data_IF_145076207619
#
_entry.id   IF_145076207619
#
_cell.length_a   1.000
_cell.length_b   1.000
_cell.length_c   1.000
_cell.angle_alpha   90.00
_cell.angle_beta   90.00
_cell.angle_gamma   90.00
#
_symmetry.space_group_name_H-M   'P 1'
#
loop_
_entity.id
_entity.type
_entity.pdbx_description
1 polymer ?
#
# COMPACT_ATOMS: atom_id res chain seq x y z
N UNK A 1 11.17 -6.95 1.36
CA UNK A 1 9.69 -6.69 1.06
C UNK A 1 9.74 -5.41 1.18
N UNK A 2 8.58 -4.90 1.23
CA UNK A 2 7.28 -4.23 1.38
C UNK A 2 6.14 -4.49 1.48
N UNK A 3 5.16 -4.49 2.79
CA UNK A 3 3.65 -4.88 2.90
C UNK A 3 2.43 -3.19 2.44
N UNK A 4 1.47 -3.73 2.12
CA UNK A 4 0.69 -2.24 1.45
C UNK A 4 -0.82 -3.07 1.84
N UNK A 5 -2.03 -2.34 1.93
CA UNK A 5 -3.38 -2.70 1.96
C UNK A 5 -3.86 -1.41 0.62
N UNK A 6 -4.32 -2.36 -0.48
CA UNK A 6 -5.14 -1.61 -1.35
C UNK A 6 -6.60 -1.97 -0.93
N UNK A 7 -7.42 -0.97 -1.45
CA UNK A 7 -8.69 -0.93 -1.90
C UNK A 7 -9.39 -2.23 -2.22
N UNK A 8 -10.61 -3.21 -1.55
CA UNK A 8 -10.81 -4.53 -2.19
C UNK A 8 -11.70 -4.09 -3.75
N UNK A 9 -12.19 -3.11 -3.48
CA UNK A 9 -12.58 -2.87 -4.96
C UNK A 9 -11.49 -2.50 -5.54
N UNK A 10 -10.21 -2.47 -5.96
CA UNK A 10 -9.25 -2.00 -7.02
C UNK A 10 -9.58 -3.17 -7.98
N UNK A 11 -9.56 -2.79 -9.21
CA UNK A 11 -10.12 -3.60 -10.50
C UNK A 11 -8.57 -4.20 -10.63
N UNK A 12 -8.81 -6.11 -10.78
CA UNK A 12 -7.55 -7.07 -11.28
C UNK A 12 -6.81 -6.14 -11.79
N UNK A 13 -7.58 -5.57 -12.99
CA UNK A 13 -6.29 -4.91 -14.19
C UNK A 13 -5.52 -4.07 -13.52
N UNK A 14 -5.79 -3.28 -12.46
CA UNK A 14 -4.79 -2.27 -11.92
C UNK A 14 -3.81 -3.03 -10.86
N UNK A 15 -4.13 -4.08 -10.47
CA UNK A 15 -3.54 -5.51 -9.91
C UNK A 15 -2.11 -5.68 -11.18
N UNK A 16 -2.51 -6.22 -12.28
CA UNK A 16 -1.38 -6.10 -13.03
C UNK A 16 -0.56 -5.62 -13.52
N UNK A 17 -1.73 -4.38 -14.10
CA UNK A 17 -0.66 -2.73 -14.22
C UNK A 17 0.54 -2.45 -13.04
N UNK A 18 -0.35 -2.52 -12.00
CA UNK A 18 1.21 -2.78 -10.58
C UNK A 18 2.11 -3.68 -10.87
N UNK A 19 1.70 -4.80 -10.83
CA UNK A 19 3.08 -5.83 -11.26
C UNK A 19 4.03 -5.28 -12.39
N UNK A 20 3.02 -5.06 -13.65
CA UNK A 20 4.09 -4.29 -14.49
C UNK A 20 4.91 -3.29 -14.74
N UNK A 21 4.15 -2.00 -13.73
CA UNK A 21 5.25 -1.31 -13.28
C UNK A 21 6.30 -1.49 -12.09
N UNK A 22 6.05 -2.12 -11.17
CA UNK A 22 7.36 -2.17 -10.50
C UNK A 22 7.84 -3.14 -10.84
N UNK A 23 7.87 -4.39 -12.18
CA UNK A 23 8.76 -5.17 -12.91
C UNK A 23 9.83 -3.95 -13.64
N UNK A 24 9.25 -2.89 -13.97
CA UNK A 24 9.64 -1.97 -15.08
C UNK A 24 10.78 -1.13 -14.06
N UNK A 25 10.46 -1.24 -12.98
CA UNK A 25 11.12 -0.18 -11.84
C UNK A 25 12.26 -0.62 -11.88
N UNK A 26 12.30 -2.58 -11.33
CA UNK A 26 13.55 -3.11 -10.77
C UNK A 26 14.48 -3.13 -12.56
N UNK A 27 14.01 -3.69 -13.09
CA UNK A 27 14.98 -3.61 -14.41
C UNK A 27 15.30 -2.39 -14.86
N UNK A 28 14.70 -1.32 -14.62
CA UNK A 28 15.43 0.20 -14.98
C UNK A 28 16.41 0.50 -13.81
N UNK A 29 16.66 -0.22 -12.62
CA UNK A 29 17.39 -0.08 -11.63
C UNK A 29 18.24 -1.49 -11.00
N UNK A 30 19.12 -2.09 -11.91
CA UNK A 30 19.53 -3.57 -12.21
C UNK A 30 20.79 -3.50 -11.06
N UNK A 31 21.52 -2.02 -10.84
CA UNK A 31 22.40 -2.36 -9.46
C UNK A 31 21.78 -2.47 -8.37
N UNK A 32 20.44 -2.06 -8.56
CA UNK A 32 19.96 -1.94 -6.65
C UNK A 32 19.04 -3.68 -6.45
N UNK A 33 18.70 -4.04 -7.52
CA UNK A 33 17.43 -4.93 -7.67
C UNK A 33 17.51 -6.28 -8.76
N UNK A 34 17.26 -7.50 -8.46
CA UNK A 34 17.18 -8.65 -8.89
C UNK A 34 16.21 -8.32 -9.91
N UNK A 35 15.51 -9.02 -11.09
CA UNK A 35 14.74 -8.54 -11.76
C UNK A 35 13.47 -9.24 -11.41
N UNK A 36 13.83 -10.56 -11.10
CA UNK A 36 12.94 -11.60 -10.15
C UNK A 36 12.34 -10.94 -8.75
N UNK A 37 10.94 -10.72 -8.68
CA UNK A 37 10.38 -10.38 -7.53
C UNK A 37 9.08 -11.39 -7.20
N UNK A 38 8.22 -11.04 -6.27
CA UNK A 38 7.32 -11.47 -5.90
C UNK A 38 6.34 -10.23 -5.56
N UNK A 39 5.35 -10.62 -6.38
CA UNK A 39 3.79 -9.89 -5.49
C UNK A 39 2.46 -10.48 -5.37
N UNK A 40 2.32 -10.32 -4.10
CA UNK A 40 1.38 -11.55 -3.59
C UNK A 40 0.37 -10.96 -3.17
N UNK A 41 -1.03 -11.94 -2.90
CA UNK A 41 -1.85 -11.76 -2.19
C UNK A 41 -1.77 -12.03 -0.67
N UNK A 42 -1.78 -11.57 0.22
CA UNK A 42 -1.83 -11.94 1.48
C UNK A 42 -2.91 -12.58 1.97
N UNK A 43 -4.11 -11.27 2.44
CA UNK A 43 -5.43 -12.05 2.82
C UNK A 43 -6.25 -10.71 2.27
N UNK A 44 -7.31 -11.19 2.43
CA UNK A 44 -8.19 -9.95 2.27
C UNK A 44 -8.92 -10.11 3.58
N UNK A 45 -8.41 -8.39 4.44
CA UNK A 45 -8.74 -7.87 5.78
C UNK A 45 -10.05 -7.10 5.49
N UNK A 46 -11.23 -7.58 6.66
CA UNK A 46 -12.85 -7.00 6.74
C UNK A 46 -13.57 -6.88 5.80
N UNK A 47 -13.49 -7.60 4.36
CA UNK A 47 -13.91 -7.61 3.31
C UNK A 47 -13.63 -6.62 2.43
N UNK A 48 -13.23 -5.28 2.94
CA UNK A 48 -12.42 -3.83 2.19
C UNK A 48 -11.51 -3.62 1.87
N UNK A 49 -10.55 -4.54 2.39
CA UNK A 49 -8.97 -4.13 1.81
C UNK A 49 -8.23 -5.62 1.59
N UNK A 50 -7.18 -5.72 0.76
CA UNK A 50 -6.59 -6.92 0.41
C UNK A 50 -5.12 -5.85 1.23
N UNK A 51 -4.86 -6.62 1.71
CA UNK A 51 -3.14 -7.14 1.54
C UNK A 51 -2.13 -7.59 1.05
N UNK A 52 -0.94 -7.45 0.69
CA UNK A 52 -0.25 -7.29 -0.67
C UNK A 52 1.06 -7.79 -0.16
N UNK A 53 1.93 -8.35 -0.36
CA UNK A 53 3.22 -8.02 0.17
C UNK A 53 4.07 -8.56 -1.44
N UNK A 54 5.11 -7.23 -1.30
CA UNK A 54 6.19 -6.94 -2.68
C UNK A 54 7.33 -7.33 -1.63
N UNK A 55 7.96 -8.81 -2.12
CA UNK A 55 9.19 -9.39 -2.34
C UNK A 55 10.21 -9.30 -3.36
N UNK A 56 11.17 -8.37 -3.05
CA UNK A 56 12.51 -7.66 -4.13
C UNK A 56 13.56 -8.61 -3.57
N UNK A 57 15.00 -8.93 -4.42
CA UNK A 57 16.14 -8.92 -3.65
C UNK A 57 16.91 -8.63 -4.18
N UNK A 58 17.96 -7.47 -2.93
CA UNK A 58 18.46 -6.87 -3.23
C UNK A 58 20.00 -7.52 -4.05
N UNK A 59 21.11 -6.80 -4.71
CA UNK A 59 22.01 -6.85 -5.13
C UNK A 59 23.24 -6.50 -4.27
N UNK A 60 23.22 -5.86 -3.17
CA UNK A 60 23.98 -5.69 -1.87
C UNK A 60 23.81 -6.95 -1.42
N UNK A 61 25.31 -6.88 -0.51
CA UNK A 61 25.39 -8.20 0.65
C UNK A 61 25.16 -7.24 1.74
N UNK A 62 24.24 -8.27 2.76
CA UNK A 62 23.72 -7.73 4.06
C UNK A 62 24.51 -7.00 5.25
N UNK A 63 26.01 -6.47 5.14
CA UNK A 63 26.63 -5.85 5.55
C UNK A 63 26.22 -4.33 5.47
N UNK A 64 25.74 -4.02 4.79
CA UNK A 64 25.37 -2.92 3.86
C UNK A 64 23.95 -2.24 4.29
N UNK A 65 23.85 -2.16 5.79
CA UNK A 65 22.19 -2.09 6.04
C UNK A 65 21.59 -0.97 6.03
N UNK A 66 22.95 0.96 5.72
CA UNK A 66 22.29 1.56 5.74
C UNK A 66 21.48 2.04 4.14
N UNK A 67 22.66 1.54 3.45
CA UNK A 67 21.92 1.46 2.03
C UNK A 67 20.73 0.71 1.91
N UNK A 68 20.75 -0.79 1.98
CA UNK A 68 19.44 -1.27 2.15
C UNK A 68 18.40 -0.55 2.23
N UNK A 69 18.49 0.16 4.05
CA UNK A 69 16.89 1.00 4.21
C UNK A 69 16.85 2.07 3.31
N UNK A 70 17.82 2.82 2.85
CA UNK A 70 17.47 3.39 1.68
C UNK A 70 16.66 2.77 0.63
N UNK A 71 17.39 2.26 -0.05
CA UNK A 71 16.69 1.26 -1.40
C UNK A 71 15.73 1.27 -1.25
N UNK A 72 15.54 0.47 0.50
CA UNK A 72 13.83 -0.02 0.61
C UNK A 72 12.89 1.35 0.68
N UNK A 73 13.50 2.29 1.07
CA UNK A 73 12.57 3.34 1.43
C UNK A 73 12.13 4.37 -0.18
N UNK A 74 13.19 4.28 -1.37
CA UNK A 74 12.82 4.50 -2.56
C UNK A 74 12.04 3.87 -3.01
N UNK A 75 11.95 2.27 -2.57
CA UNK A 75 11.07 1.26 -3.22
C UNK A 75 9.47 1.64 -3.10
N UNK A 76 9.18 1.96 -1.91
CA UNK A 76 7.99 2.75 -0.86
C UNK A 76 7.61 3.44 -1.97
N UNK A 77 8.34 4.79 -2.09
CA UNK A 77 7.88 6.21 -2.67
C UNK A 77 7.49 5.75 -4.76
N UNK A 78 8.63 4.94 -4.85
CA UNK A 78 8.47 4.12 -6.17
C UNK A 78 6.61 3.61 -6.56
N UNK A 79 6.37 2.94 -5.35
CA UNK A 79 5.24 2.12 -5.04
C UNK A 79 4.11 2.91 -5.26
N UNK A 80 4.33 3.99 -3.96
CA UNK A 80 3.47 4.81 -4.22
C UNK A 80 2.97 6.02 -5.36
N UNK A 81 3.98 6.19 -6.25
CA UNK A 81 3.91 6.86 -7.52
C UNK A 81 3.52 6.27 -8.41
N UNK A 82 3.11 4.81 -8.63
CA UNK A 82 2.63 3.74 -9.03
C UNK A 82 1.09 3.98 -8.60
N UNK A 83 0.65 3.93 -7.27
CA UNK A 83 -0.72 4.11 -7.18
C UNK A 83 -1.65 4.90 -7.40
N UNK A 84 -0.50 6.66 -7.55
CA UNK A 84 -1.01 7.62 -7.65
C UNK A 84 -1.16 7.35 -9.36
N UNK A 85 -0.58 7.37 -10.52
CA UNK A 85 -0.61 7.07 -11.91
C UNK A 85 -1.15 6.11 -11.99
N UNK A 86 -2.15 5.01 -11.21
CA UNK A 86 -3.34 3.89 -11.42
C UNK A 86 -4.14 4.46 -10.83
N UNK A 87 -4.23 5.79 -9.81
CA UNK A 87 -5.57 5.70 -9.00
C UNK A 87 -5.98 4.64 -7.97
N UNK A 88 -5.29 4.18 -7.77
CA UNK A 88 -5.10 3.06 -6.65
C UNK A 88 -5.22 3.75 -5.29
N UNK A 89 -6.45 3.89 -4.53
CA UNK A 89 -6.50 4.28 -3.16
C UNK A 89 -7.02 3.37 -2.30
N UNK A 90 -6.90 3.96 -0.66
CA UNK A 90 -7.46 3.07 -0.04
C UNK A 90 -8.51 3.73 0.97
N UNK A 91 -9.33 3.78 0.64
CA UNK A 91 -10.68 4.30 1.18
C UNK A 91 -11.33 3.83 2.77
N UNK A 92 -11.72 4.80 3.36
CA UNK A 92 -11.94 3.91 4.52
C UNK A 92 -13.50 3.38 4.73
N UNK A 93 -14.18 2.60 5.19
CA UNK A 93 -15.50 1.94 5.44
C UNK A 93 -15.77 3.06 5.58
N UNK A 94 -17.58 3.58 5.01
CA UNK A 94 -18.16 4.06 5.39
C UNK A 94 -18.91 4.13 6.85
N UNK A 95 -18.50 4.75 8.13
CA UNK A 95 -18.91 4.14 9.25
C UNK A 95 -20.28 4.93 9.46
N UNK A 96 -21.43 3.96 9.69
CA UNK A 96 -22.93 4.37 10.68
C UNK A 96 -23.28 5.42 11.32
N UNK A 97 -23.27 6.63 10.99
CA UNK A 97 -23.72 7.34 12.63
C UNK A 97 -25.16 7.62 13.16
N UNK A 98 -25.21 7.12 13.94
CA UNK A 98 -26.23 7.31 15.21
C UNK A 98 -26.14 8.40 15.80
N UNK A 99 -27.46 9.54 15.24
CA UNK A 99 -27.73 10.26 15.38
C UNK A 99 -28.76 10.43 16.86
N UNK A 100 -28.67 11.01 18.10
CA UNK A 100 -29.24 11.32 19.13
C UNK A 100 -29.63 12.52 19.11
N UNK A 101 -31.10 13.11 19.46
CA UNK A 101 -31.26 14.04 19.31
C UNK A 101 -31.28 14.53 20.92
N UNK A 102 -30.20 15.28 21.72
CA UNK A 102 -30.36 16.04 23.06
C UNK A 102 -31.19 16.75 23.18
N UNK A 103 -32.13 16.75 24.43
CA UNK A 103 -32.55 18.10 24.67
C UNK A 103 -31.79 19.02 24.98
N UNK A 104 -32.09 19.93 24.99
CA UNK A 104 -31.40 21.05 25.25
C UNK A 104 -31.56 21.30 27.01
N UNK A 105 -30.20 21.22 27.65
CA UNK A 105 -30.20 21.41 29.38
C UNK A 105 -30.86 22.75 29.63
N UNK A 106 -31.90 21.99 30.37
CA UNK A 106 -33.19 23.07 31.08
C UNK A 106 -32.29 23.62 32.43
N UNK A 107 -31.15 22.90 32.61
CA UNK A 107 -30.16 23.19 34.29
C UNK A 107 -30.06 24.65 34.68
N UNK A 108 -29.80 25.33 33.48
CA UNK A 108 -30.17 27.04 33.43
C UNK A 108 -31.17 27.80 34.04
N UNK A 109 -32.62 26.49 34.22
CA UNK A 109 -33.70 27.42 34.51
C UNK A 109 -33.76 27.80 36.01
N UNK A 110 -33.06 27.30 36.88
CA UNK A 110 -32.97 26.90 38.62
C UNK A 110 -32.40 28.30 39.72
#
# INVERSE_FOLDING_TARGET
>A
GIEFSIDFMTPAEKIGALKEKVQRYLERNPQYWHPNFGLFVIEIENVNKIKMGLYVTHTINFQDFGEKVKRKSDLVMEVKRIFEELSIRYNLLPQGVHLRYMEPDTSYLK
#
